data_IF_471360989489
#
_entry.id   IF_471360989489
#
_cell.length_a   1.000
_cell.length_b   1.000
_cell.length_c   1.000
_cell.angle_alpha   90.00
_cell.angle_beta   90.00
_cell.angle_gamma   90.00
#
_symmetry.space_group_name_H-M   'P 1'
#
loop_
_entity.id
_entity.type
_entity.pdbx_description
1 polymer ?
#
# COMPACT_ATOMS: atom_id res chain seq x y z
N UNK A 1 -5.86 23.77 6.33
CA UNK A 1 -5.45 22.24 6.00
C UNK A 1 -4.47 22.57 4.99
N UNK A 2 -3.38 22.03 5.10
CA UNK A 2 -2.21 21.79 4.21
C UNK A 2 -2.53 20.99 3.10
N UNK A 3 -3.01 21.08 1.83
CA UNK A 3 -3.26 20.73 1.14
C UNK A 3 -1.99 19.80 0.81
N UNK A 4 -1.65 18.26 1.14
CA UNK A 4 -0.84 17.20 1.10
C UNK A 4 -0.49 17.56 -0.34
N UNK A 5 0.71 17.95 -0.76
CA UNK A 5 0.83 18.48 -2.27
C UNK A 5 1.33 17.05 -3.07
N UNK A 6 -0.07 16.71 -3.59
CA UNK A 6 0.33 15.38 -4.43
C UNK A 6 1.06 15.68 -5.72
N UNK A 7 2.65 14.53 -6.06
CA UNK A 7 3.40 14.94 -6.79
C UNK A 7 2.54 15.25 -7.63
N UNK A 8 3.66 15.64 -9.34
CA UNK A 8 2.55 15.57 -10.62
C UNK A 8 2.97 14.21 -11.16
N UNK A 9 1.77 13.78 -11.80
CA UNK A 9 1.77 12.42 -12.63
C UNK A 9 2.88 12.07 -12.90
N UNK A 10 3.95 12.55 -13.76
CA UNK A 10 5.43 12.19 -13.68
C UNK A 10 5.82 11.70 -12.90
N UNK A 11 6.50 12.44 -12.10
CA UNK A 11 7.20 12.42 -11.29
C UNK A 11 6.72 10.92 -10.23
N UNK A 12 5.17 10.85 -10.05
CA UNK A 12 4.68 9.94 -9.15
C UNK A 12 4.92 8.53 -9.98
N UNK A 13 5.08 8.72 -11.33
CA UNK A 13 5.31 7.44 -12.03
C UNK A 13 6.67 6.94 -12.33
N UNK A 14 7.44 7.90 -11.83
CA UNK A 14 8.32 7.44 -11.90
C UNK A 14 9.14 6.82 -10.15
N UNK A 15 8.93 7.45 -9.15
CA UNK A 15 8.41 7.04 -7.94
C UNK A 15 7.93 6.24 -7.82
N UNK A 16 6.99 5.52 -8.65
CA UNK A 16 6.40 4.27 -8.09
C UNK A 16 7.14 3.29 -8.78
N UNK A 17 8.08 3.26 -9.74
CA UNK A 17 8.98 2.46 -10.65
C UNK A 17 10.20 2.43 -9.75
N UNK A 18 10.88 3.29 -8.78
CA UNK A 18 11.87 3.53 -8.26
C UNK A 18 11.74 2.68 -6.86
N UNK A 19 10.23 2.44 -6.34
CA UNK A 19 9.68 1.86 -5.50
C UNK A 19 9.68 0.58 -5.08
N UNK A 20 9.31 0.15 -6.79
CA UNK A 20 8.70 -1.42 -7.47
C UNK A 20 9.99 -2.07 -7.59
N UNK A 21 11.10 -1.09 -8.16
CA UNK A 21 12.41 -1.90 -8.23
C UNK A 21 13.51 -2.02 -6.96
N UNK A 22 13.54 -1.34 -6.00
CA UNK A 22 13.94 -1.13 -4.77
C UNK A 22 13.11 -2.34 -4.01
N UNK A 23 11.95 -2.77 -3.98
CA UNK A 23 11.44 -4.13 -3.33
C UNK A 23 11.52 -4.93 -4.37
N UNK A 24 11.86 -5.23 -5.30
CA UNK A 24 11.96 -5.92 -6.38
C UNK A 24 10.64 -6.95 -7.02
N UNK A 25 9.65 -5.88 -6.26
CA UNK A 25 8.24 -6.55 -6.89
C UNK A 25 7.31 -6.68 -5.68
N UNK A 26 8.24 -7.37 -4.66
CA UNK A 26 7.88 -8.18 -3.38
C UNK A 26 6.96 -7.16 -2.38
N UNK A 27 5.86 -7.59 -2.03
CA UNK A 27 5.07 -7.15 -1.19
C UNK A 27 5.76 -7.47 0.03
N UNK A 28 5.92 -5.92 0.58
CA UNK A 28 6.47 -5.71 2.31
C UNK A 28 5.33 -5.77 3.06
N UNK A 29 4.22 -6.42 3.11
CA UNK A 29 3.28 -6.34 4.11
C UNK A 29 3.36 -7.71 4.35
N UNK A 30 2.60 -7.90 5.77
CA UNK A 30 2.74 -9.12 6.42
C UNK A 30 2.21 -10.42 6.31
N UNK A 31 1.69 -10.49 5.11
CA UNK A 31 1.34 -11.68 4.65
C UNK A 31 1.91 -12.47 3.30
N UNK A 32 3.42 -11.84 2.78
CA UNK A 32 3.25 -11.82 2.06
C UNK A 32 5.14 -12.25 1.84
N UNK A 33 5.79 -12.41 3.22
CA UNK A 33 6.79 -12.39 2.58
C UNK A 33 7.63 -13.39 1.72
N UNK A 34 7.19 -14.70 1.22
CA UNK A 34 7.61 -15.38 0.43
C UNK A 34 6.95 -15.53 -0.98
N UNK A 35 5.81 -14.46 -1.35
CA UNK A 35 4.96 -14.96 -2.57
C UNK A 35 6.14 -14.21 -3.61
N UNK A 36 5.30 -14.36 -4.37
CA UNK A 36 6.34 -14.34 -6.14
C UNK A 36 5.72 -12.59 -6.06
N UNK A 37 6.56 -11.98 -6.85
CA UNK A 37 6.66 -10.70 -7.22
C UNK A 37 5.33 -10.24 -7.50
N UNK A 38 4.90 -9.07 -7.83
CA UNK A 38 3.93 -8.54 -7.98
C UNK A 38 4.19 -7.37 -8.82
N UNK A 39 3.38 -7.47 -10.57
CA UNK A 39 3.45 -6.74 -11.59
C UNK A 39 3.50 -5.17 -10.80
N UNK A 40 4.34 -4.27 -11.54
CA UNK A 40 4.55 -2.73 -11.03
C UNK A 40 3.21 -2.12 -11.22
N UNK A 41 1.93 -2.59 -12.11
CA UNK A 41 0.78 -1.85 -12.58
C UNK A 41 -0.32 -2.35 -11.67
N UNK A 42 0.01 -3.32 -10.89
CA UNK A 42 -1.13 -4.16 -9.53
C UNK A 42 -0.19 -3.64 -8.13
N UNK A 43 1.03 -3.25 -8.35
CA UNK A 43 1.88 -2.94 -7.15
C UNK A 43 1.09 -1.56 -6.68
N UNK A 44 0.47 -1.19 -5.11
CA UNK A 44 0.21 0.02 -4.14
C UNK A 44 1.27 0.22 -3.69
N UNK A 45 1.49 1.27 -3.90
CA UNK A 45 2.54 2.28 -3.32
C UNK A 45 2.10 3.18 -2.27
N UNK A 46 2.38 2.61 -0.87
CA UNK A 46 1.49 2.93 0.55
C UNK A 46 3.01 4.15 1.18
N UNK A 47 2.06 4.55 1.66
CA UNK A 47 2.39 5.49 2.68
C UNK A 47 2.88 5.05 4.03
N UNK A 48 3.88 4.24 4.69
CA UNK A 48 3.95 4.10 6.05
C UNK A 48 3.55 4.95 6.92
N UNK A 49 4.36 6.27 7.79
CA UNK A 49 3.66 7.18 7.65
C UNK A 49 2.45 7.99 6.88
N UNK A 50 1.14 8.15 6.95
CA UNK A 50 0.22 8.19 6.17
C UNK A 50 0.93 9.95 6.22
N UNK A 51 0.33 10.51 4.87
CA UNK A 51 0.59 12.31 4.11
C UNK A 51 -0.16 12.73 5.55
N UNK A 52 -1.28 12.79 5.85
CA UNK A 52 -2.18 13.11 7.02
C UNK A 52 -1.11 13.34 8.79
N UNK A 53 -0.99 12.53 8.76
CA UNK A 53 0.17 12.50 9.67
C UNK A 53 1.81 12.78 10.25
N UNK A 54 1.65 13.67 8.72
CA UNK A 54 3.07 13.89 8.54
C UNK A 54 4.34 13.16 8.03
N UNK A 55 3.63 12.10 7.07
CA UNK A 55 4.69 11.20 6.23
C UNK A 55 5.27 12.18 5.02
N UNK A 56 5.90 11.78 4.50
CA UNK A 56 7.04 11.91 3.47
C UNK A 56 6.32 11.47 2.17
N UNK A 57 6.89 11.90 0.96
CA UNK A 57 7.53 11.21 -0.49
C UNK A 57 8.49 10.57 -0.64
N UNK A 58 9.26 10.63 0.18
CA UNK A 58 10.75 10.28 0.01
C UNK A 58 9.97 8.62 0.21
N UNK A 59 11.20 8.13 -0.71
CA UNK A 59 11.10 6.58 -0.80
C UNK A 59 11.83 5.75 0.33
N UNK A 60 12.32 5.88 1.43
CA UNK A 60 11.78 5.33 3.15
C UNK A 60 10.73 4.99 3.75
N UNK A 61 9.50 6.15 3.07
CA UNK A 61 8.62 6.35 3.73
C UNK A 61 7.51 5.88 2.68
N UNK A 62 7.93 4.67 1.77
CA UNK A 62 7.18 4.71 0.67
C UNK A 62 7.56 2.69 0.31
N UNK A 63 6.33 2.04 0.23
CA UNK A 63 6.56 0.67 -0.05
C UNK A 63 5.89 0.13 -0.80
N UNK A 64 6.05 -1.16 -1.58
CA UNK A 64 5.25 -1.67 -2.20
C UNK A 64 4.09 -2.65 -0.86
N UNK A 65 3.01 -2.71 -2.24
CA UNK A 65 1.76 -3.85 -1.20
C UNK A 65 0.84 -4.18 -2.26
N UNK A 66 0.55 -5.47 -1.73
CA UNK A 66 -0.39 -6.39 -2.86
C UNK A 66 -1.71 -5.90 -2.24
N UNK A 67 -2.99 -5.73 -3.31
CA UNK A 67 -4.35 -5.95 -2.85
C UNK A 67 -4.73 -6.22 -1.96
N UNK A 68 -4.65 -7.56 -1.26
CA UNK A 68 -5.08 -7.91 0.15
C UNK A 68 -4.39 -7.18 1.11
N UNK A 69 -2.80 -7.22 1.26
CA UNK A 69 -2.34 -6.15 2.32
C UNK A 69 -2.39 -4.78 2.52
N UNK A 70 -2.96 -4.13 1.31
CA UNK A 70 -3.09 -3.04 1.25
C UNK A 70 -4.49 -2.78 1.71
N UNK A 71 -5.95 -3.41 1.56
CA UNK A 71 -6.76 -3.27 2.04
C UNK A 71 -6.85 -3.89 3.24
N UNK A 72 -6.53 -4.74 3.87
CA UNK A 72 -6.24 -4.79 5.49
C UNK A 72 -5.61 -4.44 6.12
N UNK A 73 -5.14 -3.19 5.80
CA UNK A 73 -3.33 -1.99 6.52
C UNK A 73 -4.92 -1.12 7.02
N UNK A 74 -4.35 -0.86 8.81
CA UNK A 74 -5.64 -0.16 9.28
C UNK A 74 -5.16 1.34 9.01
N UNK A 75 -6.30 2.30 8.90
CA UNK A 75 -6.83 3.52 8.16
C UNK A 75 -8.11 3.39 7.60
N UNK A 76 -8.23 4.81 7.93
CA UNK A 76 -9.51 4.88 6.82
C UNK A 76 -9.77 5.08 5.15
N UNK A 77 -8.41 5.38 4.80
CA UNK A 77 -8.02 5.24 3.81
C UNK A 77 -8.37 3.95 3.00
N UNK A 78 -8.05 2.71 3.57
CA UNK A 78 -8.05 1.39 3.40
C UNK A 78 -9.61 0.73 3.54
N UNK A 79 -10.58 1.34 3.98
CA UNK A 79 -11.90 0.99 4.40
C UNK A 79 -12.45 1.45 2.89
N UNK A 80 -12.76 2.02 2.33
CA UNK A 80 -13.35 2.15 0.62
C UNK A 80 -13.03 0.76 0.10
N UNK A 81 -11.93 0.38 0.25
CA UNK A 81 -11.66 -1.14 -0.57
C UNK A 81 -12.12 -2.36 -0.37
N UNK A 82 -13.06 -2.74 0.80
CA UNK A 82 -12.90 -3.86 1.48
C UNK A 82 -13.88 -4.66 0.70
N UNK A 83 -15.58 -3.78 0.51
CA UNK A 83 -16.63 -4.32 -0.25
C UNK A 83 -15.84 -4.50 -1.40
N UNK A 84 -15.04 -4.21 -2.27
CA UNK A 84 -14.42 -4.34 -3.85
C UNK A 84 -13.76 -5.90 -3.40
N UNK A 85 -12.65 -5.47 -2.60
CA UNK A 85 -12.29 -6.82 -2.02
C UNK A 85 -12.72 -8.24 -1.77
N UNK A 86 -13.65 -7.75 -0.90
CA UNK A 86 -14.94 -9.18 -0.89
C UNK A 86 -15.45 -9.34 -1.96
N UNK A 87 -15.73 -8.83 -2.73
CA UNK A 87 -16.70 -9.40 -3.84
C UNK A 87 -15.55 -9.92 -4.58
N UNK A 88 -14.44 -9.49 -5.13
CA UNK A 88 -13.24 -10.49 -5.89
C UNK A 88 -12.54 -11.31 -5.30
N UNK A 89 -12.91 -11.97 -3.51
CA UNK A 89 -12.23 -12.98 -3.19
C UNK A 89 -10.82 -12.69 -2.58
N UNK A 90 -11.02 -11.59 -2.77
CA UNK A 90 -9.04 -11.28 -1.76
C UNK A 90 -9.00 -10.91 -0.76
N UNK A 91 -10.24 -10.50 0.32
CA UNK A 91 -10.09 -11.14 1.42
C UNK A 91 -11.51 -12.11 1.76
N UNK A 92 -11.71 -12.72 2.56
CA UNK A 92 -12.52 -13.77 3.25
C UNK A 92 -13.38 -12.95 4.23
N UNK A 93 -15.20 -12.95 4.51
CA UNK A 93 -15.63 -12.11 5.42
C UNK A 93 -15.47 -12.12 6.59
N UNK A 94 -14.96 -12.66 7.21
CA UNK A 94 -13.94 -12.38 8.45
C UNK A 94 -12.96 -11.89 8.40
N UNK A 95 -12.17 -10.86 7.46
CA UNK A 95 -11.29 -10.33 7.37
C UNK A 95 -11.10 -9.05 8.34
N UNK A 96 -11.54 -9.28 9.55
CA UNK A 96 -11.73 -7.78 10.68
C UNK A 96 -10.26 -8.46 11.88
N UNK A 97 -9.95 -9.93 11.84
CA UNK A 97 -9.12 -9.97 12.53
C UNK A 97 -7.21 -9.89 11.96
N UNK A 98 -7.59 -10.21 10.36
CA UNK A 98 -6.47 -9.56 9.62
C UNK A 98 -6.13 -8.47 9.30
N UNK A 99 -6.76 -7.66 9.95
CA UNK A 99 -6.73 -6.04 9.46
C UNK A 99 -5.21 -6.07 10.50
N UNK A 100 -3.93 -5.26 9.69
CA UNK A 100 -2.85 -4.86 9.73
C UNK A 100 -2.25 -3.46 10.37
N UNK A 101 -1.43 -3.39 11.05
CA UNK A 101 -0.43 -1.60 11.61
C UNK A 101 0.36 -2.06 10.97
N UNK A 102 1.21 -1.36 10.77
CA UNK A 102 3.15 -0.85 11.02
C UNK A 102 3.55 -0.88 12.59
N UNK A 103 4.61 -2.08 12.94
CA UNK A 103 5.24 -2.08 14.23
C UNK A 103 5.62 -0.89 14.29
N UNK A 104 5.45 -0.67 15.67
CA UNK A 104 5.81 0.78 16.08
C UNK A 104 7.76 0.72 16.33
#
# INVERSE_FOLDING_TARGET
>A
MKRHRRLPPAIWAQRRQQIWERDRGHCQGPYCGNQPPILLDQAHIDHIIPLSKGGSNHSDNLRILCRRCHVLRAGHEHQGMIAAALRDGIIPPDWRPLVWEDKP
#
